data_IF_969989228948
#
_entry.id   IF_969989228948
#
_cell.length_a   1.000
_cell.length_b   1.000
_cell.length_c   1.000
_cell.angle_alpha   90.00
_cell.angle_beta   90.00
_cell.angle_gamma   90.00
#
_symmetry.space_group_name_H-M   'P 1'
#
loop_
_entity.id
_entity.type
_entity.pdbx_description
1 polymer ?
#
# COMPACT_ATOMS: atom_id res chain seq x y z
N UNK A 1 -24.42 15.25 13.62
CA UNK A 1 -25.94 15.44 13.85
C UNK A 1 -26.32 14.74 15.02
N UNK A 2 -27.02 15.10 15.25
CA UNK A 2 -28.06 14.26 16.54
C UNK A 2 -27.36 13.38 17.80
N UNK A 3 -27.05 14.30 18.63
CA UNK A 3 -27.40 13.94 20.47
C UNK A 3 -28.43 13.32 20.68
N UNK A 4 -28.76 12.10 21.98
CA UNK A 4 -29.54 12.00 22.39
C UNK A 4 -29.30 10.59 23.63
N UNK A 5 -28.83 10.64 24.66
CA UNK A 5 -29.88 11.15 25.83
C UNK A 5 -30.78 10.10 26.37
N UNK A 6 -30.63 9.15 26.49
CA UNK A 6 -31.00 8.04 27.47
C UNK A 6 -30.83 7.84 29.16
N UNK A 7 -30.90 8.42 30.09
CA UNK A 7 -31.14 8.56 31.25
C UNK A 7 -32.49 7.92 31.44
N UNK A 8 -32.43 6.32 31.40
CA UNK A 8 -33.62 5.58 31.12
C UNK A 8 -33.87 5.78 33.26
N UNK A 9 -34.94 6.86 33.26
CA UNK A 9 -35.60 7.02 34.33
C UNK A 9 -36.00 5.65 34.60
N UNK A 10 -35.58 4.79 35.26
CA UNK A 10 -36.86 3.46 36.45
C UNK A 10 -38.60 4.24 36.39
N UNK A 11 -38.93 4.33 36.01
CA UNK A 11 -40.82 4.30 36.08
C UNK A 11 -41.00 3.09 36.36
N UNK A 12 -40.32 2.42 37.65
CA UNK A 12 -41.28 1.54 38.50
C UNK A 12 -42.75 2.00 39.14
N UNK A 13 -43.46 1.42 37.82
CA UNK A 13 -45.07 1.77 37.87
C UNK A 13 -45.38 0.78 39.23
N UNK A 14 -44.80 1.37 40.12
CA UNK A 14 -45.51 0.63 41.90
C UNK A 14 -46.57 1.56 41.94
N UNK A 15 -47.38 0.50 41.47
CA UNK A 15 -49.13 1.06 42.09
C UNK A 15 -49.04 1.28 43.53
N UNK A 16 -49.42 2.47 43.85
CA UNK A 16 -49.27 2.82 45.82
C UNK A 16 -50.32 2.02 46.27
N UNK A 17 -50.18 0.89 47.08
CA UNK A 17 -50.74 0.35 47.91
C UNK A 17 -51.34 1.47 48.75
N UNK A 18 -52.35 2.12 48.75
CA UNK A 18 -52.57 2.87 49.70
C UNK A 18 -52.20 3.22 51.13
N UNK A 19 -51.08 4.00 51.45
CA UNK A 19 -50.37 3.68 52.48
C UNK A 19 -51.33 3.61 53.87
N UNK A 20 -51.49 3.04 55.04
CA UNK A 20 -52.80 3.31 56.14
C UNK A 20 -52.13 4.70 56.34
N UNK A 21 -52.72 5.81 56.12
CA UNK A 21 -52.52 7.06 56.48
C UNK A 21 -52.82 7.14 58.26
N UNK A 22 -51.88 7.09 59.23
CA UNK A 22 -51.75 6.90 60.74
C UNK A 22 -51.73 8.50 60.67
N UNK A 23 -52.75 9.49 60.32
CA UNK A 23 -52.51 11.12 60.32
C UNK A 23 -53.65 11.28 60.85
N UNK A 24 -54.71 10.51 61.08
CA UNK A 24 -56.08 10.33 61.54
C UNK A 24 -56.49 10.61 63.08
N UNK A 25 -55.55 11.45 64.00
CA UNK A 25 -55.69 11.46 65.31
C UNK A 25 -57.26 11.26 66.23
N UNK A 26 -58.04 11.79 64.79
CA UNK A 26 -59.59 11.20 65.64
C UNK A 26 -59.54 9.77 65.94
N UNK A 27 -59.29 9.11 65.54
CA UNK A 27 -59.22 7.47 65.86
C UNK A 27 -58.46 7.19 66.94
N UNK A 28 -57.55 8.39 67.76
CA UNK A 28 -57.04 7.71 68.89
C UNK A 28 -57.39 8.49 70.20
N UNK A 29 -58.11 9.52 69.64
CA UNK A 29 -59.04 10.21 71.06
C UNK A 29 -60.29 9.46 71.23
N UNK A 30 -61.05 9.00 70.43
CA UNK A 30 -61.53 8.14 70.57
C UNK A 30 -61.81 6.90 71.02
N UNK A 31 -60.68 6.03 70.84
CA UNK A 31 -60.20 4.68 71.83
C UNK A 31 -59.40 5.42 72.97
N UNK A 32 -59.45 6.35 73.69
CA UNK A 32 -59.22 6.64 75.06
C UNK A 32 -59.72 6.17 76.18
N UNK A 33 -61.22 5.41 75.86
CA UNK A 33 -62.29 4.61 76.83
C UNK A 33 -62.44 3.54 76.61
N UNK A 34 -61.42 2.79 76.07
CA UNK A 34 -61.41 1.45 74.93
C UNK A 34 -60.04 1.18 74.86
N UNK A 35 -59.63 0.68 76.24
CA UNK A 35 -57.71 0.38 76.32
C UNK A 35 -57.13 -1.09 75.55
N UNK A 36 -58.03 -1.63 75.02
CA UNK A 36 -57.77 -2.55 74.01
C UNK A 36 -57.88 -2.00 73.22
N UNK A 37 -58.39 -1.03 72.51
CA UNK A 37 -58.66 -0.37 70.65
C UNK A 37 -57.42 0.38 70.49
N UNK A 38 -57.23 0.91 72.03
CA UNK A 38 -55.62 2.04 72.04
C UNK A 38 -54.86 1.17 71.82
N UNK A 39 -54.08 0.05 72.77
CA UNK A 39 -53.50 -1.13 72.29
C UNK A 39 -53.58 -1.91 71.13
N UNK A 40 -54.41 -2.16 70.26
CA UNK A 40 -54.33 -2.50 69.00
C UNK A 40 -53.78 -1.32 67.96
N UNK A 41 -54.43 0.12 67.67
CA UNK A 41 -53.08 0.99 67.32
C UNK A 41 -52.48 1.17 67.40
N UNK A 42 -51.61 1.59 69.21
CA UNK A 42 -50.16 1.47 69.18
C UNK A 42 -49.85 0.35 68.29
N UNK A 43 -49.98 -0.93 68.12
CA UNK A 43 -49.36 -2.09 67.75
C UNK A 43 -49.60 -1.82 66.52
N UNK A 44 -50.65 -1.40 65.39
CA UNK A 44 -50.50 -1.71 64.29
C UNK A 44 -48.94 -0.03 63.88
N UNK A 45 -49.50 0.94 64.80
CA UNK A 45 -48.43 2.13 64.56
C UNK A 45 -46.81 1.73 64.50
N UNK A 46 -46.55 0.93 65.60
CA UNK A 46 -45.05 0.35 66.14
C UNK A 46 -44.66 -0.77 64.89
N UNK A 47 -45.64 -1.22 64.31
CA UNK A 47 -45.67 -2.48 63.20
C UNK A 47 -44.98 -1.93 61.89
N UNK A 48 -45.84 -0.47 61.61
CA UNK A 48 -45.70 0.17 59.98
C UNK A 48 -44.33 1.06 60.47
N UNK A 49 -44.20 1.77 61.95
CA UNK A 49 -42.58 2.18 61.90
C UNK A 49 -42.04 1.32 61.59
N UNK A 50 -42.04 0.13 62.43
CA UNK A 50 -40.62 -0.88 61.82
C UNK A 50 -40.51 -1.30 60.61
N UNK A 51 -41.72 -1.09 60.16
CA UNK A 51 -41.76 -1.57 58.63
C UNK A 51 -40.97 -0.77 57.41
N UNK A 52 -41.08 0.88 57.61
CA UNK A 52 -40.67 1.96 57.58
C UNK A 52 -39.06 1.91 57.47
N UNK A 53 -38.72 1.37 58.90
CA UNK A 53 -37.25 1.62 59.34
C UNK A 53 -36.44 0.46 58.50
N UNK A 54 -37.45 -0.71 57.81
CA UNK A 54 -36.59 -1.88 57.18
C UNK A 54 -36.48 -1.29 56.19
N UNK A 55 -37.09 -0.81 55.45
CA UNK A 55 -38.03 -0.47 54.06
C UNK A 55 -36.54 0.93 53.44
N UNK A 56 -36.60 1.97 54.61
CA UNK A 56 -35.50 3.20 54.68
C UNK A 56 -34.00 2.78 54.58
N UNK A 57 -33.88 1.59 55.72
CA UNK A 57 -32.34 0.82 55.27
C UNK A 57 -32.25 0.20 53.79
N UNK A 58 -33.32 -0.50 53.51
CA UNK A 58 -32.95 -1.21 52.25
C UNK A 58 -32.69 -0.33 51.16
N UNK A 59 -33.29 1.40 50.97
CA UNK A 59 -32.94 2.26 50.58
C UNK A 59 -31.67 2.62 50.61
N UNK A 60 -31.40 3.15 51.81
CA UNK A 60 -30.02 3.55 51.55
C UNK A 60 -28.90 2.39 51.25
N UNK A 61 -29.33 1.23 51.07
CA UNK A 61 -28.25 0.26 51.03
C UNK A 61 -28.12 0.03 49.20
N UNK A 62 -29.53 0.43 48.55
CA UNK A 62 -29.75 0.46 47.36
C UNK A 62 -28.71 1.65 47.21
N UNK A 63 -28.98 2.96 47.76
CA UNK A 63 -28.32 4.16 47.18
C UNK A 63 -26.90 4.22 47.52
N UNK A 64 -26.44 3.30 48.08
CA UNK A 64 -24.90 3.29 48.32
C UNK A 64 -24.34 2.21 47.08
N UNK A 65 -25.11 0.88 46.80
CA UNK A 65 -24.99 0.42 45.32
C UNK A 65 -24.84 1.40 43.91
N UNK A 66 -26.20 2.01 44.09
CA UNK A 66 -25.97 2.69 42.61
C UNK A 66 -24.75 3.92 42.83
N UNK A 67 -24.03 4.02 43.82
CA UNK A 67 -23.37 5.11 44.01
C UNK A 67 -22.05 4.81 43.30
N UNK A 68 -21.99 3.28 43.90
CA UNK A 68 -20.71 2.96 43.54
C UNK A 68 -20.71 2.24 42.01
N UNK A 69 -22.02 2.05 41.42
CA UNK A 69 -21.73 1.75 39.98
C UNK A 69 -21.66 2.81 39.08
N UNK A 70 -22.46 4.31 39.94
CA UNK A 70 -21.70 5.67 38.84
C UNK A 70 -20.29 6.07 38.97
N UNK A 71 -19.86 5.43 39.98
CA UNK A 71 -18.50 5.62 39.95
C UNK A 71 -17.53 4.62 39.96
N UNK A 72 -17.62 3.77 39.65
CA UNK A 72 -17.33 2.86 38.29
C UNK A 72 -17.42 2.80 36.85
N UNK A 73 -18.72 3.48 36.38
CA UNK A 73 -18.78 3.63 35.26
C UNK A 73 -18.07 5.12 35.01
N UNK A 74 -18.34 6.39 35.59
CA UNK A 74 -17.36 7.50 35.51
C UNK A 74 -15.77 7.06 34.91
N UNK A 75 -15.72 5.83 35.41
CA UNK A 75 -13.98 5.53 35.75
C UNK A 75 -13.48 5.06 34.10
N UNK A 76 -14.90 4.33 33.99
CA UNK A 76 -14.81 3.45 32.81
C UNK A 76 -14.85 4.48 30.96
N UNK A 77 -15.46 5.29 31.57
CA UNK A 77 -16.11 6.38 30.64
C UNK A 77 -14.52 7.66 30.83
N UNK A 78 -14.00 7.63 31.31
CA UNK A 78 -12.76 8.73 30.97
C UNK A 78 -11.43 7.74 30.71
N UNK A 79 -11.44 6.39 30.99
CA UNK A 79 -10.74 5.07 30.38
C UNK A 79 -11.06 5.14 28.51
N UNK A 80 -12.46 5.58 28.41
CA UNK A 80 -12.76 5.15 26.87
C UNK A 80 -12.16 6.73 26.30
N UNK A 81 -12.59 7.55 27.09
CA UNK A 81 -12.45 9.42 26.65
C UNK A 81 -10.98 9.16 26.09
N UNK A 82 -10.25 8.90 26.98
CA UNK A 82 -8.61 9.12 26.87
C UNK A 82 -7.81 7.66 25.60
N UNK A 83 -8.24 6.77 25.53
CA UNK A 83 -8.36 5.77 24.21
C UNK A 83 -8.75 6.48 22.91
N UNK A 84 -9.81 6.98 23.09
CA UNK A 84 -10.47 7.60 21.79
C UNK A 84 -9.65 8.80 21.25
N UNK A 85 -8.97 9.69 22.64
CA UNK A 85 -8.09 10.54 22.20
C UNK A 85 -6.39 10.11 21.79
N UNK A 86 -6.37 9.13 21.96
CA UNK A 86 -5.12 8.32 21.92
C UNK A 86 -5.12 7.49 20.06
N UNK A 87 -6.19 7.30 20.11
CA UNK A 87 -6.92 6.86 18.80
C UNK A 87 -6.84 7.95 17.24
N UNK A 88 -7.61 9.19 17.70
CA UNK A 88 -7.66 9.99 17.03
C UNK A 88 -5.98 10.52 16.86
N UNK A 89 -5.02 11.04 17.60
CA UNK A 89 -3.43 11.28 17.85
C UNK A 89 -2.86 10.23 16.88
N UNK A 90 -3.33 9.12 16.88
CA UNK A 90 -2.80 8.11 15.90
C UNK A 90 -2.92 7.61 14.79
N UNK A 91 -4.60 8.28 14.35
CA UNK A 91 -5.24 8.34 13.41
C UNK A 91 -4.52 9.56 12.19
N UNK A 92 -4.41 11.02 13.14
CA UNK A 92 -3.62 11.98 12.44
C UNK A 92 -2.01 11.54 12.20
N UNK A 93 -1.39 11.27 13.06
CA UNK A 93 0.00 11.09 12.48
C UNK A 93 0.04 9.69 11.29
N UNK A 94 -0.83 8.86 11.30
CA UNK A 94 -0.96 8.43 9.79
C UNK A 94 -1.40 9.09 8.79
N UNK A 95 -2.02 10.06 8.67
CA UNK A 95 -2.49 10.84 8.05
C UNK A 95 -1.72 11.74 7.31
N UNK A 96 -0.75 12.41 8.23
CA UNK A 96 0.99 13.00 7.93
C UNK A 96 1.45 12.43 7.22
N UNK A 97 1.94 11.02 7.92
CA UNK A 97 2.62 10.17 6.87
C UNK A 97 2.64 9.71 5.73
N UNK A 98 1.34 9.67 5.37
CA UNK A 98 0.74 8.94 4.03
C UNK A 98 0.93 10.59 3.20
N UNK A 99 0.62 11.43 3.82
CA UNK A 99 0.47 12.66 2.86
C UNK A 99 2.48 12.78 2.30
N UNK A 100 2.98 12.50 3.51
CA UNK A 100 4.50 12.59 3.59
C UNK A 100 5.15 11.92 2.07
N UNK A 101 4.16 10.27 2.30
CA UNK A 101 4.57 9.25 1.11
C UNK A 101 3.78 9.82 -0.20
N UNK A 102 3.02 10.42 -0.20
CA UNK A 102 2.68 10.73 -1.47
C UNK A 102 3.57 11.94 -1.99
N UNK A 103 3.66 12.74 -1.09
CA UNK A 103 4.43 14.01 -1.67
C UNK A 103 6.08 13.06 -2.31
N UNK A 104 6.07 12.35 -1.57
CA UNK A 104 7.80 11.52 -2.26
C UNK A 104 7.72 10.74 -3.14
N UNK A 105 6.31 10.38 -3.09
CA UNK A 105 5.76 9.08 -4.56
C UNK A 105 5.58 10.37 -5.49
N UNK A 106 5.42 11.29 -5.70
CA UNK A 106 5.15 12.41 -7.27
C UNK A 106 6.15 13.10 -6.94
N UNK A 107 7.68 13.45 -6.44
CA UNK A 107 8.85 13.54 -6.74
C UNK A 107 9.55 12.53 -7.60
N UNK A 108 9.26 11.15 -7.10
CA UNK A 108 9.38 9.70 -7.91
C UNK A 108 9.11 9.82 -8.98
N UNK A 109 7.95 9.92 -9.21
CA UNK A 109 7.05 10.05 -10.88
C UNK A 109 7.76 11.48 -11.62
N UNK A 110 8.17 12.45 -11.08
CA UNK A 110 8.69 13.04 -11.78
C UNK A 110 9.87 13.10 -12.40
N UNK A 111 11.08 12.69 -11.37
CA UNK A 111 12.11 12.19 -12.08
C UNK A 111 12.28 11.03 -12.52
N UNK A 112 11.65 10.13 -12.41
CA UNK A 112 11.20 9.14 -13.48
C UNK A 112 10.23 9.48 -15.24
N UNK A 113 9.80 10.48 -14.95
CA UNK A 113 9.40 11.13 -16.67
C UNK A 113 10.78 11.83 -17.08
N UNK A 114 11.50 12.18 -16.30
CA UNK A 114 12.61 13.02 -16.90
C UNK A 114 13.61 12.25 -17.00
N UNK A 115 14.16 11.01 -16.30
CA UNK A 115 14.73 10.02 -17.17
C UNK A 115 14.37 9.44 -18.19
N UNK A 116 13.34 9.24 -18.21
CA UNK A 116 12.44 8.44 -19.34
C UNK A 116 12.55 9.46 -20.67
N UNK A 117 12.34 10.87 -20.56
CA UNK A 117 12.74 11.53 -21.32
C UNK A 117 13.82 12.07 -22.06
N UNK A 118 14.93 12.45 -21.32
CA UNK A 118 16.56 12.01 -21.50
C UNK A 118 16.58 10.76 -21.78
N UNK A 119 17.11 9.79 -21.80
CA UNK A 119 17.21 8.80 -22.41
C UNK A 119 16.58 8.71 -23.84
N UNK A 120 15.67 8.83 -24.34
CA UNK A 120 14.63 9.09 -25.77
C UNK A 120 15.49 10.04 -26.50
N UNK A 121 15.92 11.39 -25.81
CA UNK A 121 16.68 12.30 -26.40
C UNK A 121 17.73 11.69 -26.95
N UNK A 122 18.93 10.92 -26.14
CA UNK A 122 20.42 10.47 -26.60
C UNK A 122 19.88 9.68 -27.25
N UNK A 123 18.95 8.52 -26.93
CA UNK A 123 18.69 7.35 -27.89
C UNK A 123 18.36 7.93 -29.52
N UNK A 124 17.68 9.10 -29.41
CA UNK A 124 17.56 9.73 -30.91
C UNK A 124 18.42 10.46 -31.53
N UNK A 125 19.84 10.87 -30.48
CA UNK A 125 20.89 11.20 -30.47
C UNK A 125 21.73 10.72 -31.61
N UNK A 126 21.78 9.59 -30.86
CA UNK A 126 22.87 8.27 -31.19
C UNK A 126 22.01 7.58 -32.66
N UNK A 127 21.02 7.48 -32.77
CA UNK A 127 19.76 6.85 -34.40
C UNK A 127 20.54 8.03 -35.44
N UNK A 128 20.86 9.23 -35.09
CA UNK A 128 20.54 10.40 -36.06
C UNK A 128 22.31 10.43 -36.40
N UNK A 129 22.92 10.65 -35.40
CA UNK A 129 24.40 10.14 -35.89
C UNK A 129 24.90 8.77 -36.41
N UNK A 130 24.34 8.03 -36.36
CA UNK A 130 24.50 6.50 -36.93
C UNK A 130 24.03 6.73 -38.15
N UNK A 131 22.87 7.26 -38.40
CA UNK A 131 22.66 7.27 -40.09
C UNK A 131 23.20 8.51 -40.49
N UNK A 132 23.88 9.32 -40.08
CA UNK A 132 24.87 10.56 -40.80
C UNK A 132 25.81 9.43 -41.37
N UNK A 133 26.39 9.02 -40.39
CA UNK A 133 27.55 8.01 -40.74
C UNK A 133 27.45 7.26 -41.85
N UNK A 134 26.28 6.55 -42.11
CA UNK A 134 25.53 5.29 -42.88
C UNK A 134 25.40 6.26 -44.11
N UNK A 135 24.80 7.27 -43.97
CA UNK A 135 25.01 8.28 -45.37
C UNK A 135 26.00 8.61 -45.75
N UNK A 136 27.20 9.35 -45.13
CA UNK A 136 28.17 9.43 -45.41
C UNK A 136 29.09 8.15 -46.12
N UNK A 137 28.67 6.82 -45.79
CA UNK A 137 29.72 6.17 -46.51
C UNK A 137 28.89 5.43 -47.75
N UNK A 138 27.88 5.53 -47.68
CA UNK A 138 26.75 5.37 -48.67
C UNK A 138 27.31 6.44 -49.83
N UNK A 139 27.20 7.62 -49.65
CA UNK A 139 27.92 8.81 -50.74
C UNK A 139 29.53 8.21 -50.98
N UNK A 140 30.38 8.03 -50.21
CA UNK A 140 31.50 7.43 -50.87
C UNK A 140 31.46 6.16 -51.41
N UNK A 141 30.99 5.75 -51.46
CA UNK A 141 30.63 4.05 -51.66
C UNK A 141 29.75 4.14 -53.45
N UNK A 142 28.97 5.35 -53.40
CA UNK A 142 28.46 6.19 -54.77
C UNK A 142 29.47 6.62 -55.61
N UNK A 143 30.53 7.14 -55.15
CA UNK A 143 32.11 8.32 -55.62
C UNK A 143 32.32 7.20 -56.53
N UNK A 144 32.79 5.72 -55.47
CA UNK A 144 33.72 5.33 -56.13
C UNK A 144 33.37 4.25 -56.40
N UNK A 145 32.29 4.24 -57.00
CA UNK A 145 31.27 3.37 -58.29
C UNK A 145 30.85 3.73 -59.58
N UNK A 146 30.58 5.50 -59.30
CA UNK A 146 31.07 6.35 -60.26
C UNK A 146 32.22 6.39 -60.92
N UNK A 147 33.31 6.20 -60.26
CA UNK A 147 34.87 6.24 -60.57
C UNK A 147 35.03 4.87 -61.38
N UNK A 148 34.43 3.67 -60.82
CA UNK A 148 35.05 2.35 -61.22
C UNK A 148 33.90 2.14 -62.78
N UNK A 149 33.08 2.54 -62.99
CA UNK A 149 32.77 2.83 -64.11
C UNK A 149 33.25 3.81 -65.06
N UNK A 150 33.55 4.79 -64.87
CA UNK A 150 34.23 5.62 -65.83
C UNK A 150 35.10 4.97 -66.16
N UNK A 151 36.30 4.01 -65.22
CA UNK A 151 37.08 3.65 -65.54
C UNK A 151 37.36 2.21 -66.58
N UNK A 152 36.11 1.30 -66.09
CA UNK A 152 35.25 0.92 -66.53
C UNK A 152 35.09 0.97 -68.22
N UNK A 153 34.53 2.19 -68.22
CA UNK A 153 34.45 2.95 -69.86
C UNK A 153 35.47 3.29 -70.76
N UNK A 154 36.52 3.78 -69.69
CA UNK A 154 37.81 3.97 -70.20
C UNK A 154 38.11 2.98 -71.04
N UNK A 155 38.78 1.69 -70.06
CA UNK A 155 39.23 0.59 -70.33
C UNK A 155 38.46 -0.08 -71.27
N UNK A 156 37.16 -0.45 -71.92
CA UNK A 156 36.41 -0.72 -72.54
C UNK A 156 36.64 0.02 -74.28
N UNK A 157 37.10 1.25 -74.02
CA UNK A 157 37.74 1.87 -75.40
C UNK A 157 38.86 2.22 -75.38
N UNK A 158 39.95 1.32 -74.49
CA UNK A 158 41.53 1.35 -75.13
C UNK A 158 41.34 -0.13 -75.19
N UNK A 159 40.62 -1.60 -74.76
CA UNK A 159 40.67 -2.64 -74.93
C UNK A 159 39.66 -2.61 -76.99
N UNK A 160 38.92 -1.99 -77.02
CA UNK A 160 38.35 -1.39 -78.67
C UNK A 160 39.55 -1.05 -79.28
N UNK A 161 39.94 0.21 -79.00
CA UNK A 161 41.09 0.33 -79.68
C UNK A 161 42.34 -0.40 -80.02
N UNK A 162 43.14 -1.10 -78.73
CA UNK A 162 43.81 -1.70 -78.83
C UNK A 162 43.62 -3.44 -79.83
N UNK A 163 42.02 -3.86 -79.81
CA UNK A 163 41.61 -4.67 -80.84
C UNK A 163 41.82 -4.06 -81.75
N UNK A 164 41.11 -3.53 -82.25
CA UNK A 164 41.69 -3.00 -83.83
C UNK A 164 43.13 -2.38 -84.31
N UNK A 165 43.69 -1.80 -83.12
CA UNK A 165 45.16 -2.01 -83.08
C UNK A 165 45.78 -3.12 -83.09
N UNK A 166 45.57 -4.42 -83.08
CA UNK A 166 46.08 -5.67 -83.45
C UNK A 166 45.82 -6.39 -84.07
N UNK A 167 44.14 -6.24 -84.22
CA UNK A 167 44.34 -6.42 -85.65
C UNK A 167 45.10 -6.32 -86.99
N UNK A 168 45.27 -4.67 -86.65
CA UNK A 168 46.26 -3.97 -87.68
C UNK A 168 47.88 -4.58 -87.38
N UNK A 169 47.91 -5.17 -86.00
CA UNK A 169 49.49 -5.35 -85.59
C UNK A 169 49.33 -6.52 -85.38
N UNK A 170 49.01 -7.66 -85.97
CA UNK A 170 49.54 -9.11 -85.77
C UNK A 170 50.82 -8.99 -85.78
N UNK A 171 51.93 -9.15 -85.23
CA UNK A 171 53.26 -9.83 -84.80
C UNK A 171 53.77 -9.01 -83.29
N UNK A 172 53.51 -10.35 -82.16
CA UNK A 172 54.86 -10.01 -81.13
C UNK A 172 53.77 -9.52 -79.68
N UNK A 173 54.28 -10.43 -78.93
CA UNK A 173 54.16 -10.67 -77.26
C UNK A 173 54.44 -9.41 -76.42
N UNK A 174 53.70 -10.44 -75.07
CA UNK A 174 54.24 -9.80 -73.44
C UNK A 174 53.90 -8.02 -72.70
N UNK A 175 53.60 -8.26 -72.39
CA UNK A 175 53.78 -8.81 -71.09
C UNK A 175 52.59 -7.81 -69.53
N UNK A 176 52.47 -8.85 -68.73
CA UNK A 176 51.46 -8.40 -67.78
C UNK A 176 51.69 -8.32 -66.11
N UNK A 177 52.39 -7.84 -65.66
CA UNK A 177 52.42 -8.19 -64.45
C UNK A 177 52.79 -7.15 -63.63
N UNK A 178 51.33 -6.45 -63.20
CA UNK A 178 51.55 -5.77 -61.84
C UNK A 178 50.46 -5.57 -61.25
N UNK A 179 49.77 -6.56 -61.15
CA UNK A 179 47.87 -6.70 -60.37
C UNK A 179 48.18 -7.25 -59.36
N UNK A 180 49.20 -7.95 -58.68
CA UNK A 180 49.15 -8.69 -57.65
C UNK A 180 49.87 -8.12 -56.34
N UNK A 181 50.51 -6.77 -56.09
CA UNK A 181 51.20 -6.40 -55.64
C UNK A 181 49.54 -5.21 -54.67
N UNK A 182 48.78 -4.45 -55.25
CA UNK A 182 48.26 -3.83 -55.19
C UNK A 182 46.98 -4.64 -54.46
N UNK A 183 46.44 -6.10 -54.52
CA UNK A 183 45.60 -6.70 -54.20
C UNK A 183 45.81 -7.17 -52.89
N UNK A 184 47.19 -7.17 -52.57
CA UNK A 184 47.89 -7.52 -50.92
C UNK A 184 47.94 -6.85 -50.02
N UNK A 185 47.90 -5.14 -50.40
CA UNK A 185 48.06 -3.86 -49.67
C UNK A 185 46.38 -3.92 -49.64
N UNK A 186 45.50 -3.99 -50.21
CA UNK A 186 44.06 -3.67 -50.17
C UNK A 186 43.30 -4.88 -48.87
N UNK A 187 43.87 -6.28 -49.38
CA UNK A 187 43.47 -6.97 -48.82
C UNK A 187 43.95 -7.15 -47.26
N UNK A 188 45.17 -6.35 -46.88
CA UNK A 188 45.69 -6.04 -45.08
C UNK A 188 44.71 -4.84 -44.69
N UNK A 189 45.00 -4.06 -45.25
CA UNK A 189 43.88 -3.03 -45.16
C UNK A 189 43.02 -2.68 -44.32
N UNK A 190 41.82 -3.94 -45.13
CA UNK A 190 40.41 -4.43 -45.05
C UNK A 190 40.59 -5.48 -43.78
N UNK A 191 41.93 -6.26 -43.63
CA UNK A 191 41.18 -6.77 -42.64
C UNK A 191 42.24 -6.33 -41.07
N UNK A 192 43.11 -5.18 -41.78
CA UNK A 192 43.19 -4.50 -40.68
C UNK A 192 41.56 -3.89 -39.22
N UNK A 193 41.02 -3.01 -40.71
CA UNK A 193 39.67 -2.23 -40.57
C UNK A 193 38.52 -3.65 -40.36
N UNK A 194 38.60 -4.77 -40.32
CA UNK A 194 37.40 -5.51 -39.86
C UNK A 194 37.84 -5.90 -38.45
N UNK A 195 38.98 -6.54 -38.17
CA UNK A 195 39.41 -7.06 -37.09
C UNK A 195 39.21 -5.42 -35.68
N UNK A 196 39.43 -4.54 -36.29
CA UNK A 196 39.25 -3.10 -35.17
C UNK A 196 37.93 -2.95 -35.03
N UNK A 197 36.81 -3.26 -36.41
CA UNK A 197 35.74 -2.79 -36.12
C UNK A 197 34.84 -4.14 -35.49
N UNK A 198 35.25 -5.54 -35.54
CA UNK A 198 35.29 -6.69 -34.51
C UNK A 198 35.83 -6.30 -33.04
N UNK A 199 36.61 -5.72 -32.82
CA UNK A 199 37.18 -5.69 -31.75
C UNK A 199 36.37 -4.66 -31.02
N UNK A 200 35.75 -3.28 -31.75
CA UNK A 200 34.81 -2.43 -31.40
C UNK A 200 33.43 -2.91 -31.02
N UNK A 201 33.11 -4.02 -31.44
CA UNK A 201 32.02 -4.99 -31.29
C UNK A 201 31.96 -5.81 -30.26
N UNK A 202 33.22 -6.39 -29.86
CA UNK A 202 33.41 -7.05 -28.72
C UNK A 202 33.40 -6.36 -27.64
N UNK A 203 34.00 -5.12 -27.47
CA UNK A 203 33.96 -4.34 -26.36
C UNK A 203 32.25 -3.76 -25.88
N UNK A 204 31.57 -3.19 -27.04
CA UNK A 204 30.59 -2.85 -26.75
C UNK A 204 29.31 -4.09 -26.39
N UNK A 205 29.77 -5.13 -27.07
CA UNK A 205 28.83 -6.33 -26.68
C UNK A 205 29.28 -7.06 -25.01
N UNK A 206 30.45 -6.64 -24.61
CA UNK A 206 31.19 -6.77 -23.26
C UNK A 206 30.60 -5.84 -22.40
N UNK A 207 30.77 -4.61 -22.50
CA UNK A 207 29.80 -3.53 -22.00
C UNK A 207 28.46 -3.59 -21.47
N UNK A 208 27.65 -3.85 -22.67
CA UNK A 208 26.24 -4.58 -22.69
C UNK A 208 25.47 -5.52 -21.73
N UNK A 209 26.75 -6.71 -21.88
CA UNK A 209 26.85 -7.83 -20.66
C UNK A 209 26.83 -7.46 -19.34
N UNK A 210 28.34 -6.30 -19.11
CA UNK A 210 28.58 -6.03 -17.98
C UNK A 210 27.04 -5.39 -17.09
N UNK A 211 26.52 -4.47 -18.05
CA UNK A 211 25.17 -3.53 -17.62
C UNK A 211 24.33 -4.51 -16.86
N UNK A 212 24.01 -5.52 -18.08
CA UNK A 212 22.89 -6.20 -17.63
C UNK A 212 23.00 -7.47 -16.25
N UNK A 213 24.46 -7.55 -16.26
CA UNK A 213 24.69 -8.43 -15.79
C UNK A 213 24.51 -7.97 -14.11
N UNK A 214 25.26 -6.23 -13.79
CA UNK A 214 24.48 -5.44 -12.38
C UNK A 214 23.24 -5.65 -12.65
N UNK A 215 21.95 -5.19 -13.49
CA UNK A 215 20.60 -5.09 -13.56
C UNK A 215 20.16 -6.24 -13.07
N UNK A 216 20.61 -7.30 -13.40
CA UNK A 216 20.15 -8.79 -12.89
C UNK A 216 20.25 -8.80 -11.61
N UNK A 217 21.53 -8.36 -10.96
CA UNK A 217 22.20 -8.68 -9.35
C UNK A 217 21.32 -7.62 -8.90
N UNK A 218 20.86 -6.76 -9.25
CA UNK A 218 20.19 -5.84 -8.42
C UNK A 218 18.45 -6.01 -8.51
N UNK A 219 17.62 -6.67 -9.54
CA UNK A 219 16.47 -7.03 -9.51
C UNK A 219 16.45 -8.56 -8.61
N UNK A 220 17.68 -9.24 -8.61
CA UNK A 220 17.97 -10.86 -7.52
C UNK A 220 17.34 -9.91 -5.77
N UNK A 221 18.45 -8.95 -6.02
CA UNK A 221 17.95 -8.61 -4.09
C UNK A 221 16.99 -8.02 -3.53
N UNK A 222 16.31 -7.21 -5.12
CA UNK A 222 15.09 -6.82 -5.03
C UNK A 222 13.89 -7.56 -5.07
N UNK A 223 13.90 -9.13 -5.35
CA UNK A 223 12.90 -10.04 -5.74
C UNK A 223 13.13 -10.57 -4.35
N UNK A 224 14.23 -11.00 -3.41
CA UNK A 224 14.61 -11.48 -2.14
C UNK A 224 14.32 -10.40 -1.04
N UNK A 225 14.24 -9.50 -1.01
CA UNK A 225 13.77 -8.30 -0.30
C UNK A 225 11.88 -8.43 -0.38
N UNK A 226 11.36 -8.39 -1.54
CA UNK A 226 10.14 -8.57 -1.68
C UNK A 226 9.74 -9.91 -1.47
N UNK A 227 10.29 -10.90 -1.88
CA UNK A 227 9.85 -12.14 -0.95
C UNK A 227 9.79 -12.36 0.87
N UNK A 228 11.09 -11.55 1.55
CA UNK A 228 10.82 -11.39 2.43
C UNK A 228 9.60 -10.58 3.29
N UNK A 229 9.30 -10.02 2.63
CA UNK A 229 8.44 -9.00 3.04
C UNK A 229 6.73 -9.32 2.62
N UNK A 230 6.67 -10.12 1.28
CA UNK A 230 5.48 -11.03 1.28
C UNK A 230 5.52 -11.89 2.59
N UNK A 231 6.53 -12.90 2.60
CA UNK A 231 6.35 -13.58 3.86
C UNK A 231 5.75 -12.68 5.42
N UNK A 232 6.56 -11.82 5.47
CA UNK A 232 6.13 -11.28 6.69
C UNK A 232 4.67 -10.76 6.93
N UNK A 233 4.17 -9.72 5.89
CA UNK A 233 3.04 -9.78 5.44
C UNK A 233 1.95 -10.84 5.75
N UNK A 234 2.27 -11.89 5.25
CA UNK A 234 1.48 -13.41 4.98
C UNK A 234 1.27 -13.96 6.74
N UNK A 235 2.23 -13.94 7.08
CA UNK A 235 2.34 -14.30 8.85
C UNK A 235 1.29 -12.85 9.85
N UNK A 236 1.68 -11.76 9.21
CA UNK A 236 1.02 -11.18 10.25
C UNK A 236 -0.66 -11.02 9.78
N UNK A 237 -0.99 -11.55 8.56
CA UNK A 237 -2.49 -11.95 7.96
C UNK A 237 -3.15 -13.03 9.07
N UNK A 238 -2.20 -14.18 9.02
CA UNK A 238 -2.49 -15.15 9.82
C UNK A 238 -2.70 -14.85 11.42
N UNK A 239 -2.02 -13.92 11.62
CA UNK A 239 -2.03 -13.33 13.47
C UNK A 239 -3.08 -13.17 13.66
N UNK A 240 -3.49 -11.87 12.50
CA UNK A 240 -4.85 -10.87 12.42
C UNK A 240 -6.14 -11.63 12.46
N UNK A 241 -6.12 -12.80 11.44
CA UNK A 241 -7.01 -13.82 11.07
C UNK A 241 -7.35 -14.57 12.72
N UNK A 242 -6.40 -15.31 13.46
CA UNK A 242 -6.53 -15.94 14.70
C UNK A 242 -7.49 -14.91 15.55
N UNK A 243 -6.67 -13.47 15.53
CA UNK A 243 -7.02 -12.71 16.93
C UNK A 243 -8.59 -12.18 16.39
N UNK A 244 -9.06 -11.92 15.02
CA UNK A 244 -10.08 -12.11 14.45
C UNK A 244 -10.95 -12.99 14.91
N UNK A 245 -11.25 -14.28 14.81
CA UNK A 245 -11.51 -15.68 15.40
C UNK A 245 -11.55 -15.45 16.68
N UNK A 246 -10.68 -15.36 17.49
CA UNK A 246 -10.30 -15.38 19.03
C UNK A 246 -11.72 -14.50 19.47
N UNK A 247 -11.86 -13.21 18.71
CA UNK A 247 -13.10 -12.15 19.25
C UNK A 247 -14.15 -12.02 18.63
N UNK A 248 -14.43 -13.25 17.46
CA UNK A 248 -15.82 -13.78 17.46
C UNK A 248 -16.30 -14.26 18.19
N UNK A 249 -15.43 -15.34 18.79
CA UNK A 249 -16.05 -16.55 20.07
C UNK A 249 -16.04 -15.61 21.42
N UNK A 250 -14.92 -14.54 21.61
CA UNK A 250 -15.59 -13.70 22.43
C UNK A 250 -16.55 -13.15 22.53
N UNK A 251 -17.13 -12.49 21.54
CA UNK A 251 -18.40 -11.84 21.32
C UNK A 251 -19.23 -12.85 21.64
N UNK A 252 -19.63 -13.69 20.54
CA UNK A 252 -20.30 -15.04 20.87
C UNK A 252 -20.76 -15.54 21.87
N UNK A 253 -19.58 -16.15 22.92
CA UNK A 253 -19.70 -16.13 24.77
C UNK A 253 -20.37 -14.96 25.43
N UNK A 254 -20.13 -13.65 24.90
CA UNK A 254 -20.90 -12.37 25.59
C UNK A 254 -22.46 -12.31 25.49
N UNK A 255 -22.77 -12.38 23.97
CA UNK A 255 -24.08 -12.96 23.55
C UNK A 255 -24.93 -14.10 23.90
N UNK A 256 -24.00 -15.34 24.39
CA UNK A 256 -24.55 -16.32 24.82
C UNK A 256 -24.87 -16.09 26.28
N UNK A 257 -23.64 -15.54 26.98
CA UNK A 257 -24.25 -15.77 28.77
C UNK A 257 -25.46 -13.95 29.06
N UNK A 258 -25.66 -13.40 28.17
CA UNK A 258 -26.19 -12.11 27.95
C UNK A 258 -28.28 -12.80 27.93
N UNK A 259 -27.43 -14.04 27.01
CA UNK A 259 -29.14 -14.68 26.53
C UNK A 259 -29.58 -15.39 27.56
N UNK A 260 -28.98 -15.77 28.12
CA UNK A 260 -29.07 -16.60 29.66
C UNK A 260 -29.03 -15.94 30.98
N UNK A 261 -28.84 -15.03 30.72
CA UNK A 261 -29.38 -13.71 31.50
C UNK A 261 -30.56 -13.48 31.63
N UNK A 262 -31.08 -13.08 30.01
CA UNK A 262 -32.31 -12.71 29.31
C UNK A 262 -33.35 -13.97 30.19
N UNK A 263 -33.17 -15.16 29.82
CA UNK A 263 -33.76 -16.38 30.06
C UNK A 263 -34.08 -16.35 31.94
N UNK A 264 -33.25 -16.48 32.47
CA UNK A 264 -33.26 -16.23 33.75
C UNK A 264 -34.32 -15.20 34.45
N UNK A 265 -34.48 -13.91 33.99
CA UNK A 265 -35.26 -13.06 33.95
C UNK A 265 -36.57 -13.27 33.93
N UNK A 266 -37.30 -13.94 33.07
CA UNK A 266 -38.40 -14.52 32.62
C UNK A 266 -39.45 -15.86 33.82
N UNK A 267 -38.77 -16.26 34.54
CA UNK A 267 -39.13 -17.13 35.37
C UNK A 267 -39.23 -16.89 36.69
#
# INVERSE_FOLDING_TARGET
MRTGGLFRRNTTNVSPKREEDFTDYSIVVSSEDDPKRLKEYITKLYKAMKDKSKSLRSAYAKLDLLNNEITQEKIRFNDIEDENKSLRDQMQGMADQLVSKEEEFKDWQSKLAEQTNREREILTEEFDEERFRFSERIAQLEDALNLANLEITRLTIEMAEKANTQRRMSTSTADGSRSSLELLFTDKSKKSEDKHDLTKQILEITQRRMSLQTELTLLEEENEDLKTQYKQITKENQLLRKENDELKQQVGKRMFMKSLEDVNLDD
#
